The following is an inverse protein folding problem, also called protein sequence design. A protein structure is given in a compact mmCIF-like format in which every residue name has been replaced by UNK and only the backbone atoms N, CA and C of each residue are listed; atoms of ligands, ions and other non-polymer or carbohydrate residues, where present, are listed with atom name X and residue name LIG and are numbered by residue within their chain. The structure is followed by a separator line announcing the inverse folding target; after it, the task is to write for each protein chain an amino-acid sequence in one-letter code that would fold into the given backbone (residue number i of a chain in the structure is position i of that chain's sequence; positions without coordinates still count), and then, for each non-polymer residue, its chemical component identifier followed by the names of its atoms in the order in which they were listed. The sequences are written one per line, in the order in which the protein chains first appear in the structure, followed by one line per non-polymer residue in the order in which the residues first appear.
data_IF_812271832788
#
_entry.id   IF_812271832788
#
_cell.length_a   1.000
_cell.length_b   1.000
_cell.length_c   1.000
_cell.angle_alpha   90.00
_cell.angle_beta   90.00
_cell.angle_gamma   90.00
#
_symmetry.space_group_name_H-M   'P 1'
#
loop_
_entity.id
_entity.type
_entity.pdbx_description
1 polymer ?
#
# COMPACT_ATOMS: atom_id res chain seq x y z
N UNK A 1 -7.75 -16.94 -14.87
CA UNK A 1 -7.83 -16.00 -14.03
C UNK A 1 -6.89 -15.24 -12.91
N UNK A 2 -5.68 -15.58 -13.81
CA UNK A 2 -4.43 -14.69 -13.05
C UNK A 2 -5.25 -13.54 -12.92
N UNK A 3 -4.56 -12.85 -12.19
CA UNK A 3 -4.99 -11.21 -11.21
C UNK A 3 -3.45 -10.62 -11.24
N UNK A 4 -3.31 -9.54 -11.70
CA UNK A 4 -1.97 -8.94 -11.29
C UNK A 4 -2.37 -7.53 -11.34
N UNK A 5 -2.08 -6.64 -10.32
CA UNK A 5 -1.60 -5.52 -10.30
C UNK A 5 -0.53 -5.04 -11.07
N UNK A 6 -0.36 -3.93 -11.31
CA UNK A 6 0.87 -3.38 -12.17
C UNK A 6 1.47 -2.43 -11.04
N UNK A 7 2.49 -2.11 -11.12
CA UNK A 7 3.87 -1.67 -10.29
C UNK A 7 3.55 -0.13 -10.51
N UNK A 8 3.26 0.88 -9.33
CA UNK A 8 3.07 1.86 -9.80
C UNK A 8 3.87 2.79 -8.82
N UNK A 9 4.33 4.14 -8.70
CA UNK A 9 4.06 5.12 -7.69
C UNK A 9 3.58 6.11 -7.40
N UNK A 10 2.99 5.71 -5.84
CA UNK A 10 1.58 7.01 -5.72
C UNK A 10 2.81 8.07 -4.14
N UNK A 11 1.98 8.95 -3.99
CA UNK A 11 2.23 9.71 -3.00
C UNK A 11 1.34 9.97 -1.73
N UNK A 12 1.60 9.89 -0.93
CA UNK A 12 1.03 9.47 0.57
C UNK A 12 1.19 10.93 1.32
N UNK A 13 -0.06 11.47 1.39
CA UNK A 13 -0.01 12.92 2.56
C UNK A 13 -0.73 12.55 3.71
N UNK A 14 0.51 12.25 4.60
CA UNK A 14 -0.11 11.49 6.25
C UNK A 14 0.10 12.59 6.72
N UNK A 15 -1.12 13.20 7.36
CA UNK A 15 -1.47 14.55 8.59
C UNK A 15 -1.67 13.75 9.52
N UNK A 16 -0.83 14.05 10.89
CA UNK A 16 -0.62 13.71 11.98
C UNK A 16 0.03 14.87 12.98
N UNK A 17 -0.28 15.06 13.93
CA UNK A 17 -0.01 15.77 15.30
C UNK A 17 1.26 14.78 15.57
N UNK A 18 1.43 13.97 15.51
CA UNK A 18 2.75 13.27 15.37
C UNK A 18 3.66 12.59 15.14
N UNK A 19 4.96 12.26 15.40
CA UNK A 19 5.70 11.70 14.52
C UNK A 19 5.37 10.15 13.44
N UNK A 20 4.81 10.27 12.33
CA UNK A 20 4.73 9.13 12.00
C UNK A 20 5.82 7.97 11.09
N UNK A 21 5.90 6.78 11.53
CA UNK A 21 6.54 5.69 10.78
C UNK A 21 5.93 5.45 9.50
N UNK A 22 6.40 6.07 8.08
CA UNK A 22 5.24 4.86 7.52
C UNK A 22 6.38 3.88 6.61
N UNK A 23 5.99 2.46 6.45
CA UNK A 23 6.96 1.74 5.32
C UNK A 23 5.58 0.93 4.34
N UNK A 24 6.64 0.69 3.24
CA UNK A 24 6.22 -0.35 2.38
C UNK A 24 6.61 -1.73 1.94
N UNK A 25 5.87 -2.52 1.08
CA UNK A 25 6.46 -2.97 0.61
C UNK A 25 7.32 -2.92 -0.61
N UNK A 26 8.56 -3.71 -0.19
CA UNK A 26 9.39 -4.07 -1.66
C UNK A 26 8.91 -5.20 -2.63
N UNK A 27 9.96 -5.13 -3.57
CA UNK A 27 9.41 -6.62 -4.68
C UNK A 27 9.85 -7.33 -4.13
N UNK A 28 10.53 -7.86 -2.69
CA UNK A 28 10.65 -8.89 -2.50
C UNK A 28 9.80 -9.26 -0.95
N UNK A 29 8.82 -8.67 -1.20
CA UNK A 29 7.55 -8.46 -0.11
C UNK A 29 8.87 -8.23 1.40
N UNK A 30 9.53 -7.52 1.20
CA UNK A 30 9.88 -7.08 3.02
C UNK A 30 9.76 -5.25 2.86
N UNK A 31 9.25 -5.32 4.23
CA UNK A 31 9.28 -3.99 4.85
C UNK A 31 10.12 -2.72 4.78
N UNK A 32 10.02 -1.80 4.13
CA UNK A 32 11.08 -0.29 3.84
C UNK A 32 10.54 1.01 4.73
N UNK A 33 11.76 1.48 5.59
CA UNK A 33 10.80 2.78 6.21
C UNK A 33 10.77 3.48 4.93
N UNK A 34 9.97 4.39 4.67
CA UNK A 34 9.90 5.40 3.98
C UNK A 34 9.97 7.16 4.53
N UNK A 35 10.95 7.54 3.47
CA UNK A 35 11.31 9.01 3.98
C UNK A 35 10.31 10.13 3.44
N UNK A 36 9.65 11.09 4.06
CA UNK A 36 9.02 11.80 3.93
C UNK A 36 9.65 13.28 3.87
N UNK A 37 9.13 14.30 2.78
CA UNK A 37 9.36 15.28 2.84
C UNK A 37 8.13 15.90 3.18
N UNK A 38 8.09 16.71 4.50
CA UNK A 38 6.83 17.64 5.14
C UNK A 38 5.33 17.06 5.09
N UNK A 39 5.76 15.33 5.40
CA UNK A 39 4.72 14.36 5.61
C UNK A 39 3.88 14.12 3.94
N UNK A 40 4.78 13.98 3.23
CA UNK A 40 4.85 13.46 1.73
C UNK A 40 5.45 12.62 1.97
N UNK A 41 4.77 11.41 1.53
CA UNK A 41 5.89 9.78 0.96
C UNK A 41 5.92 9.35 -0.17
N UNK A 42 6.81 9.15 -0.83
CA UNK A 42 6.93 8.43 -1.96
C UNK A 42 7.05 7.07 -1.94
N UNK A 43 5.73 6.33 -2.45
CA UNK A 43 5.76 4.87 -2.07
C UNK A 43 5.69 4.09 -3.96
N UNK A 44 6.67 3.56 -3.31
CA UNK A 44 6.53 2.20 -4.71
C UNK A 44 5.76 1.01 -4.43
N UNK A 45 4.69 0.75 -4.74
CA UNK A 45 3.69 -0.17 -5.18
C UNK A 45 4.51 -1.62 -6.26
N UNK A 46 5.54 -2.25 -5.57
CA UNK A 46 5.46 -3.66 -6.25
C UNK A 46 4.02 -4.38 -7.26
N UNK A 47 4.45 -4.73 -8.36
CA UNK A 47 3.55 -5.72 -9.23
C UNK A 47 3.20 -7.13 -8.19
N UNK A 48 1.86 -7.19 -8.01
CA UNK A 48 1.65 -8.73 -6.96
C UNK A 48 0.84 -9.05 -8.05
N UNK A 49 1.24 -10.97 -8.13
CA UNK A 49 0.22 -12.02 -8.66
C UNK A 49 -1.11 -12.05 -7.53
N UNK A 50 -2.14 -12.11 -7.98
CA UNK A 50 -3.46 -13.00 -7.14
C UNK A 50 -3.98 -13.90 -8.37
N UNK A 51 -5.31 -14.49 -8.13
CA UNK A 51 -5.94 -15.16 -8.87
C UNK A 51 -6.15 -16.68 -8.51
N UNK A 52 -5.79 -17.25 -9.06
CA UNK A 52 -5.68 -18.85 -8.80
C UNK A 52 -4.80 -19.97 -9.41
N UNK A 53 -3.79 -20.93 -8.27
CA UNK A 53 -3.16 -21.62 -8.78
C UNK A 53 -4.00 -23.03 -8.86
N UNK A 54 -3.70 -23.12 -10.20
CA UNK A 54 -4.58 -25.03 -10.70
C UNK A 54 -2.88 -25.72 -10.60
N UNK A 55 -2.86 -27.01 -9.67
CA UNK A 55 -1.90 -27.52 -9.37
C UNK A 55 -3.25 -29.05 -9.72
N UNK A 56 -2.68 -29.90 -10.37
CA UNK A 56 -3.59 -31.44 -10.82
C UNK A 56 -4.92 -31.43 -10.26
N UNK A 57 -5.58 -30.11 -11.57
CA UNK A 57 -7.19 -30.25 -11.47
C UNK A 57 -7.55 -29.24 -10.48
N UNK A 58 -6.71 -28.89 -9.17
CA UNK A 58 -7.65 -28.25 -8.14
C UNK A 58 -7.05 -27.23 -7.87
N UNK A 59 -7.94 -26.21 -8.19
CA UNK A 59 -7.81 -24.62 -8.01
C UNK A 59 -7.76 -24.06 -6.42
N UNK A 60 -7.03 -23.94 -6.34
CA UNK A 60 -6.56 -22.77 -5.13
C UNK A 60 -7.05 -21.19 -5.48
N UNK A 61 -7.72 -20.49 -4.77
CA UNK A 61 -7.80 -19.05 -4.47
C UNK A 61 -6.57 -18.52 -4.40
N UNK A 62 -5.79 -17.69 -4.97
CA UNK A 62 -4.51 -16.55 -4.51
C UNK A 62 -5.67 -15.44 -4.74
N UNK A 63 -5.73 -14.69 -3.32
CA UNK A 63 -6.37 -13.37 -3.21
C UNK A 63 -6.05 -12.74 -4.28
N UNK A 64 -6.77 -11.29 -4.25
CA UNK A 64 -6.67 -10.37 -5.30
C UNK A 64 -5.86 -9.86 -4.81
N UNK A 65 -5.03 -9.46 -6.17
CA UNK A 65 -3.40 -8.77 -5.55
C UNK A 65 -3.29 -7.27 -5.18
N UNK A 66 -4.91 -6.66 -4.99
CA UNK A 66 -5.10 -5.11 -4.46
C UNK A 66 -5.65 -5.55 -2.77
N UNK A 67 -5.54 -6.93 -2.74
CA UNK A 67 -6.04 -6.79 -0.87
C UNK A 67 -5.02 -6.86 -0.01
N UNK A 68 -3.74 -7.48 -1.09
CA UNK A 68 -2.62 -7.33 0.08
C UNK A 68 -2.12 -5.77 0.34
N UNK A 69 -1.66 -5.80 1.82
CA UNK A 69 -1.49 -4.78 2.14
C UNK A 69 0.13 -4.63 1.76
N UNK A 70 0.19 -3.15 1.36
CA UNK A 70 1.69 -2.95 0.60
C UNK A 70 1.94 -1.52 1.53
N UNK A 71 1.41 -0.85 2.42
CA UNK A 71 1.40 0.58 3.06
C UNK A 71 1.22 -0.03 4.47
N UNK A 72 2.44 -0.02 5.41
CA UNK A 72 1.62 0.30 7.14
C UNK A 72 2.56 1.36 7.82
N UNK A 73 1.29 1.81 8.64
CA UNK A 73 1.94 3.38 8.90
C UNK A 73 1.58 3.12 10.62
N UNK A 74 1.88 3.57 11.80
CA UNK A 74 2.00 4.19 12.92
C UNK A 74 2.44 5.23 13.48
N UNK A 75 1.98 5.26 14.19
CA UNK A 75 1.86 7.30 15.52
C UNK A 75 2.91 6.42 16.46
N UNK A 76 4.34 6.50 16.96
CA UNK A 76 4.82 6.71 17.93
C UNK A 76 5.43 4.86 18.32
N UNK A 77 4.76 4.31 19.42
CA UNK A 77 4.60 2.99 19.79
C UNK A 77 3.32 2.55 19.59
N UNK A 78 2.65 3.14 19.10
CA UNK A 78 1.12 3.08 18.29
C UNK A 78 1.04 0.99 17.81
N UNK A 79 -0.33 0.85 17.41
CA UNK A 79 0.21 -0.47 16.55
C UNK A 79 0.18 -0.38 15.29
N UNK A 80 0.62 -1.06 14.27
CA UNK A 80 0.54 -0.62 13.15
C UNK A 80 -0.66 -0.68 12.62
N UNK A 81 -0.73 0.06 11.40
CA UNK A 81 -2.11 0.45 10.53
C UNK A 81 -1.44 -0.20 8.86
N UNK A 82 -2.28 -1.59 8.88
CA UNK A 82 -1.72 -1.76 7.25
C UNK A 82 -3.25 -1.28 5.82
N UNK A 83 -2.53 -0.98 5.39
CA UNK A 83 -3.56 -0.38 3.84
C UNK A 83 -3.03 -1.38 2.86
N UNK A 84 -3.97 -2.34 2.29
CA UNK A 84 -4.07 -2.53 0.57
C UNK A 84 -4.46 -1.89 -0.07
N UNK A 85 -3.49 -1.89 -1.39
CA UNK A 85 -3.26 -0.73 -2.16
C UNK A 85 -5.13 -0.28 -2.88
N UNK A 86 -6.16 -1.61 -2.82
CA UNK A 86 -7.51 -1.42 -2.41
C UNK A 86 -7.94 -0.17 -1.64
N UNK A 87 -7.12 0.04 -0.69
CA UNK A 87 -7.76 0.34 0.69
C UNK A 87 -7.39 2.34 0.27
N UNK A 88 -5.89 1.94 -0.03
CA UNK A 88 -5.52 3.60 -0.65
C UNK A 88 -6.26 3.97 -1.77
N UNK A 89 -6.95 3.34 -2.47
CA UNK A 89 -7.56 3.80 -3.71
C UNK A 89 -8.65 4.83 -3.30
N UNK A 90 -9.04 3.90 -2.10
CA UNK A 90 -10.56 4.08 -1.44
C UNK A 90 -10.56 5.65 -0.77
N UNK A 91 -9.32 6.57 -0.39
CA UNK A 91 -8.69 7.54 0.15
C UNK A 91 -8.60 8.42 -0.18
N UNK A 92 -9.20 9.69 0.31
CA UNK A 92 -9.68 11.29 -0.07
C UNK A 92 -8.24 11.71 -1.28
N UNK A 93 -8.32 11.88 -2.53
CA UNK A 93 -7.18 12.82 -3.16
C UNK A 93 -7.58 13.90 -3.57
N UNK A 94 -6.35 14.56 -3.84
CA UNK A 94 -6.18 15.70 -4.79
C UNK A 94 -5.95 15.29 -5.88
N UNK A 95 -6.82 15.63 -6.91
CA UNK A 95 -6.95 15.48 -8.63
C UNK A 95 -5.66 15.79 -9.42
N UNK A 96 -5.39 15.39 -10.95
CA UNK A 96 -5.62 14.07 -11.88
C UNK A 96 -4.52 14.03 -12.26
N UNK A 97 -3.68 14.30 -11.80
CA UNK A 97 -1.97 14.37 -12.54
C UNK A 97 -0.81 13.48 -11.25
N UNK A 98 -1.17 13.31 -9.92
CA UNK A 98 -0.23 12.73 -9.30
C UNK A 98 -1.44 12.39 -7.96
N UNK A 99 -1.62 10.90 -7.88
CA UNK A 99 -2.24 10.53 -6.88
C UNK A 99 -2.20 10.59 -5.60
N UNK A 100 -2.21 11.74 -4.53
CA UNK A 100 -2.19 12.05 -3.20
C UNK A 100 -2.89 11.93 -2.59
N UNK A 101 -2.88 10.81 -2.13
CA UNK A 101 -4.02 10.23 -1.03
C UNK A 101 -3.37 10.59 -0.05
N UNK A 102 -4.94 11.28 0.77
CA UNK A 102 -4.67 11.91 2.17
C UNK A 102 -5.07 10.74 3.20
N UNK A 103 -4.33 10.51 4.34
CA UNK A 103 -4.41 10.04 5.61
C UNK A 103 -4.18 11.02 6.65
N UNK A 104 -5.52 11.08 7.49
CA UNK A 104 -5.73 12.16 8.38
C UNK A 104 -5.41 11.04 9.74
N UNK A 105 -4.83 10.97 10.43
CA UNK A 105 -4.16 10.11 11.99
C UNK A 105 -4.38 11.11 12.49
N UNK A 106 -5.62 11.18 13.37
CA UNK A 106 -6.33 11.37 14.84
C UNK A 106 -6.39 10.29 15.87
#
# INVERSE_FOLDING_TARGET
METMNEPRTILLSVRSSDKMQVQSQDASAEWVDQISAEGVYTVDIPGMRGGFSELFWIKYDIADPLDYPVVRLRSGDGAWIELSTRQIEALPHKSDRSQVYIIDFD
#
